data_IF_490224369764
#
_entry.id   IF_490224369764
#
_cell.length_a   1.000
_cell.length_b   1.000
_cell.length_c   1.000
_cell.angle_alpha   90.00
_cell.angle_beta   90.00
_cell.angle_gamma   90.00
#
_symmetry.space_group_name_H-M   'P 1'
#
loop_
_entity.id
_entity.type
_entity.pdbx_description
1 polymer ?
#
# COMPACT_ATOMS: atom_id res chain seq x y z
N UNK A 1 5.48 26.70 17.10
CA UNK A 1 6.01 25.37 16.88
C UNK A 1 7.37 25.30 16.08
N UNK A 2 8.39 24.88 16.20
CA UNK A 2 9.72 24.48 15.63
C UNK A 2 8.97 23.21 14.96
N UNK A 3 9.07 23.83 13.51
CA UNK A 3 9.10 22.25 12.42
C UNK A 3 10.05 21.15 12.76
N UNK A 4 9.45 20.05 13.63
CA UNK A 4 10.93 18.72 14.26
C UNK A 4 10.03 17.57 12.97
N UNK A 5 9.28 17.83 11.51
CA UNK A 5 8.90 17.19 10.80
C UNK A 5 10.28 16.71 9.68
N UNK A 6 10.68 15.90 9.11
CA UNK A 6 11.78 15.35 8.38
C UNK A 6 11.44 15.77 6.86
N UNK A 7 11.94 15.82 6.29
CA UNK A 7 12.12 16.70 4.55
C UNK A 7 12.56 15.63 3.69
N UNK A 8 11.71 15.52 2.58
CA UNK A 8 12.48 14.18 1.72
C UNK A 8 12.91 15.15 0.88
N UNK A 9 13.84 14.49 -0.14
CA UNK A 9 14.86 15.48 -1.12
C UNK A 9 14.09 16.15 -2.42
N UNK A 10 12.43 15.76 -1.99
CA UNK A 10 11.76 16.56 -2.93
C UNK A 10 10.55 18.08 -2.21
N UNK A 11 11.30 18.44 -1.08
CA UNK A 11 10.55 19.25 -0.48
C UNK A 11 10.67 20.52 -1.12
N UNK A 12 11.87 20.77 -1.64
CA UNK A 12 11.98 22.42 -2.47
C UNK A 12 11.11 22.04 -3.62
N UNK A 13 10.70 21.34 -4.06
CA UNK A 13 10.11 20.93 -5.53
C UNK A 13 8.48 20.63 -5.37
N UNK A 14 7.91 20.39 -3.82
CA UNK A 14 6.90 19.77 -3.55
C UNK A 14 6.05 21.70 -3.20
N UNK A 15 7.59 22.71 -2.46
CA UNK A 15 7.11 23.89 -2.23
C UNK A 15 6.78 24.47 -3.45
N UNK A 16 7.84 24.72 -4.41
CA UNK A 16 7.34 25.59 -5.55
C UNK A 16 5.96 24.64 -6.92
N UNK A 17 5.68 23.67 -6.36
CA UNK A 17 4.78 23.25 -7.31
C UNK A 17 3.42 23.28 -6.65
N UNK A 18 3.27 24.34 -5.03
CA UNK A 18 2.49 25.09 -4.48
C UNK A 18 1.62 23.83 -4.20
N UNK A 19 2.68 22.65 -3.00
CA UNK A 19 2.15 21.65 -2.19
C UNK A 19 1.75 22.07 -0.66
N UNK A 20 0.42 21.61 -0.21
CA UNK A 20 0.03 22.18 0.69
C UNK A 20 0.61 21.17 2.11
N UNK A 21 1.91 21.50 2.60
CA UNK A 21 2.44 20.63 3.65
C UNK A 21 2.01 20.63 4.41
N UNK A 22 1.72 19.21 5.30
CA UNK A 22 1.66 18.89 6.13
C UNK A 22 2.33 17.80 6.80
N UNK A 23 2.46 17.56 8.59
CA UNK A 23 3.08 16.31 8.89
C UNK A 23 2.30 14.99 8.57
N UNK A 24 3.02 14.33 8.00
CA UNK A 24 2.47 12.77 7.57
C UNK A 24 3.56 12.01 8.48
N UNK A 25 3.20 11.08 9.61
CA UNK A 25 4.36 10.16 10.16
C UNK A 25 5.45 10.50 10.60
N UNK A 26 5.20 12.19 10.46
CA UNK A 26 6.91 12.86 10.85
C UNK A 26 6.98 13.25 10.04
N UNK A 27 7.25 13.27 8.63
CA UNK A 27 7.47 14.05 7.25
C UNK A 27 6.62 14.83 7.05
N UNK A 28 7.65 16.37 6.52
CA UNK A 28 7.07 17.18 5.57
C UNK A 28 6.48 16.86 4.25
N UNK A 29 4.82 16.62 3.71
CA UNK A 29 4.50 16.00 2.91
C UNK A 29 3.40 16.77 2.39
N UNK A 30 3.18 17.03 0.78
CA UNK A 30 1.66 17.58 0.36
C UNK A 30 0.75 16.89 0.58
N UNK A 31 -0.23 17.49 1.30
CA UNK A 31 -1.51 16.15 1.53
C UNK A 31 -2.00 17.05 0.17
N UNK A 32 -1.81 18.06 -0.84
CA UNK A 32 -2.23 18.14 -1.96
C UNK A 32 -1.94 19.39 -2.80
N UNK A 33 -1.79 19.73 -3.92
CA UNK A 33 -1.37 20.64 -4.64
C UNK A 33 -2.41 21.92 -5.37
N UNK A 34 -3.35 21.75 -4.70
CA UNK A 34 -4.53 22.65 -5.06
C UNK A 34 -5.60 22.26 -4.57
N UNK A 35 -6.18 20.52 -5.40
CA UNK A 35 -7.76 20.02 -5.36
C UNK A 35 -6.89 18.79 -5.41
N UNK A 36 -7.63 18.21 -4.56
CA UNK A 36 -7.58 16.78 -3.72
C UNK A 36 -8.91 15.53 -4.89
N UNK A 37 -9.52 16.45 -5.42
CA UNK A 37 -10.50 15.80 -5.87
C UNK A 37 -9.98 15.86 -7.32
N UNK A 38 -9.17 17.31 -7.97
CA UNK A 38 -8.78 17.05 -9.49
C UNK A 38 -7.50 15.99 -9.49
N UNK A 39 -6.82 15.99 -8.51
CA UNK A 39 -5.49 15.12 -8.51
C UNK A 39 -5.92 13.52 -8.34
N UNK A 40 -6.98 13.25 -7.50
CA UNK A 40 -7.59 12.06 -8.16
C UNK A 40 -8.09 11.48 -9.02
N UNK A 41 -8.93 12.61 -9.57
CA UNK A 41 -9.21 12.77 -11.38
C UNK A 41 -8.35 12.41 -11.97
N UNK A 42 -6.60 12.83 -11.87
CA UNK A 42 -5.89 13.08 -13.01
C UNK A 42 -5.05 11.67 -13.10
N UNK A 43 -5.36 10.79 -11.58
CA UNK A 43 -4.21 9.88 -11.65
C UNK A 43 -5.92 8.75 -12.09
N UNK A 44 -6.87 9.06 -12.41
CA UNK A 44 -7.70 8.26 -12.71
C UNK A 44 -7.85 7.91 -14.37
N UNK A 45 -7.39 9.19 -15.07
CA UNK A 45 -7.92 10.06 -16.84
C UNK A 45 -6.51 9.58 -17.22
N UNK A 46 -5.74 10.34 -16.53
CA UNK A 46 -3.92 10.57 -17.33
C UNK A 46 -2.99 9.72 -16.28
N UNK A 47 -2.01 10.86 -15.66
CA UNK A 47 -1.42 10.00 -15.16
C UNK A 47 -0.74 11.82 -13.84
N UNK A 48 -0.97 10.70 -12.52
CA UNK A 48 -0.15 11.73 -11.46
C UNK A 48 0.79 11.48 -10.97
N UNK A 49 1.88 11.79 -10.17
CA UNK A 49 3.18 10.88 -9.38
C UNK A 49 2.93 11.45 -8.12
N UNK A 50 3.59 10.83 -6.84
CA UNK A 50 3.57 11.10 -5.48
C UNK A 50 5.17 11.03 -5.10
N UNK A 51 5.22 11.69 -4.21
CA UNK A 51 6.63 11.75 -3.19
C UNK A 51 6.21 10.52 -2.10
N UNK A 52 6.65 9.19 -2.94
CA UNK A 52 6.75 8.34 -1.26
C UNK A 52 8.30 7.88 -0.82
N UNK A 53 9.00 8.80 -0.99
CA UNK A 53 10.31 9.03 -0.17
C UNK A 53 10.62 8.99 1.21
N UNK A 54 9.36 8.63 1.65
CA UNK A 54 9.22 8.23 2.98
C UNK A 54 8.73 7.04 3.39
N UNK A 55 9.22 6.10 2.36
CA UNK A 55 9.06 4.42 2.38
C UNK A 55 10.30 4.08 3.04
N UNK A 56 10.35 3.12 3.53
CA UNK A 56 12.07 2.05 3.62
C UNK A 56 12.07 1.36 2.84
N UNK A 57 12.88 1.59 2.20
CA UNK A 57 13.84 0.46 1.21
C UNK A 57 14.99 -0.46 1.80
N UNK A 58 14.80 -1.47 2.21
CA UNK A 58 15.80 -2.47 2.53
C UNK A 58 16.21 -3.43 1.62
N UNK A 59 17.62 -3.59 1.33
CA UNK A 59 18.31 -4.55 0.65
C UNK A 59 18.52 -5.57 1.46
N UNK A 60 17.84 -6.66 1.56
CA UNK A 60 18.88 -7.94 2.46
C UNK A 60 19.46 -9.15 1.17
N UNK A 61 20.77 -8.99 1.71
CA UNK A 61 21.75 -10.04 1.34
C UNK A 61 22.44 -11.31 2.04
N UNK A 62 23.20 -11.90 1.63
CA UNK A 62 23.69 -13.17 2.33
C UNK A 62 23.15 -14.62 2.22
N UNK A 63 24.06 -15.46 2.33
CA UNK A 63 23.70 -17.00 2.02
C UNK A 63 22.43 -17.51 2.29
N UNK A 64 21.59 -16.86 3.68
CA UNK A 64 20.05 -17.30 4.73
C UNK A 64 19.10 -16.34 4.24
N UNK A 65 19.31 -15.68 3.23
CA UNK A 65 18.45 -14.12 3.27
C UNK A 65 17.32 -14.53 2.68
N UNK A 66 16.85 -15.88 1.96
CA UNK A 66 15.93 -17.00 0.95
C UNK A 66 14.98 -17.56 2.59
N UNK A 67 15.77 -18.00 3.24
CA UNK A 67 15.18 -18.40 4.43
C UNK A 67 14.65 -18.02 5.59
N UNK A 68 15.77 -16.48 5.33
CA UNK A 68 14.91 -15.88 6.60
C UNK A 68 13.72 -15.09 6.07
N UNK A 69 13.36 -14.90 4.74
CA UNK A 69 12.63 -14.07 4.41
C UNK A 69 11.42 -14.97 4.46
N UNK A 70 11.60 -16.89 4.47
CA UNK A 70 10.27 -17.52 4.67
C UNK A 70 9.86 -17.95 5.86
N UNK A 71 10.73 -17.56 6.76
CA UNK A 71 10.43 -17.75 8.26
C UNK A 71 9.73 -15.96 8.57
N UNK A 72 10.33 -15.21 8.46
CA UNK A 72 10.02 -13.67 8.26
C UNK A 72 8.13 -13.25 8.16
N UNK A 73 7.85 -13.75 6.47
CA UNK A 73 6.53 -13.56 5.59
C UNK A 73 5.96 -14.40 5.93
N UNK A 74 4.29 -14.10 6.03
CA UNK A 74 3.56 -15.39 5.51
C UNK A 74 3.38 -15.33 4.28
N UNK A 75 3.32 -15.10 3.45
CA UNK A 75 3.61 -15.07 1.73
C UNK A 75 4.72 -16.66 1.62
N UNK A 76 4.98 -16.36 0.44
CA UNK A 76 6.17 -17.25 0.26
C UNK A 76 7.13 -16.87 -0.96
N UNK A 77 8.14 -16.64 -0.73
CA UNK A 77 9.26 -15.97 -1.63
C UNK A 77 10.06 -16.97 -2.81
N UNK A 78 9.64 -18.52 -2.42
CA UNK A 78 9.82 -19.55 -3.94
C UNK A 78 9.23 -18.90 -5.19
N UNK A 79 7.42 -18.23 -4.66
CA UNK A 79 6.81 -17.89 -5.52
C UNK A 79 7.45 -16.94 -6.88
N UNK A 80 8.58 -16.59 -6.02
CA UNK A 80 8.98 -15.34 -6.86
C UNK A 80 9.48 -15.77 -8.55
N UNK A 81 10.12 -17.09 -8.35
CA UNK A 81 10.33 -17.55 -9.50
C UNK A 81 11.42 -17.16 -10.51
N UNK A 82 11.29 -15.80 -10.65
CA UNK A 82 12.70 -15.11 -11.62
C UNK A 82 13.12 -13.95 -10.91
N UNK A 83 14.40 -13.46 -11.35
CA UNK A 83 14.95 -12.04 -10.76
C UNK A 83 14.09 -10.93 -11.00
N UNK A 84 13.81 -10.50 -10.49
CA UNK A 84 12.83 -9.09 -10.43
C UNK A 84 11.39 -9.33 -10.44
N UNK A 85 10.89 -10.30 -10.34
CA UNK A 85 9.65 -10.14 -9.68
C UNK A 85 9.22 -10.33 -8.18
N UNK A 86 8.27 -9.66 -7.97
CA UNK A 86 7.48 -8.70 -6.42
C UNK A 86 6.55 -9.53 -6.18
N UNK A 87 6.17 -9.25 -4.89
CA UNK A 87 5.00 -10.04 -4.23
C UNK A 87 5.04 -9.72 -2.87
N UNK A 88 3.49 -9.59 -2.32
CA UNK A 88 3.03 -8.46 -1.61
C UNK A 88 2.84 -9.67 -0.24
N UNK A 89 3.16 -9.42 0.70
CA UNK A 89 3.02 -9.97 1.86
C UNK A 89 2.59 -9.52 3.46
N UNK A 90 2.25 -10.07 4.42
CA UNK A 90 2.58 -9.67 5.50
C UNK A 90 2.93 -10.19 6.44
N UNK A 91 4.07 -9.20 7.45
CA UNK A 91 4.73 -9.42 8.33
C UNK A 91 4.54 -9.44 9.56
N UNK A 92 4.07 -10.93 9.98
CA UNK A 92 3.15 -11.15 11.13
C UNK A 92 3.64 -11.14 12.88
N UNK A 93 3.23 -10.83 13.81
CA UNK A 93 4.01 -11.19 15.45
C UNK A 93 3.46 -13.46 15.64
N UNK A 94 4.09 -13.33 16.66
CA UNK A 94 3.75 -14.99 16.69
C UNK A 94 2.13 -15.08 17.12
N UNK A 95 1.31 -14.26 17.52
CA UNK A 95 0.05 -14.33 17.81
C UNK A 95 -1.11 -14.18 16.24
N UNK A 96 -0.41 -13.74 15.53
CA UNK A 96 -0.82 -13.47 14.39
C UNK A 96 -1.66 -12.56 13.47
N UNK A 97 -1.02 -11.36 14.73
CA UNK A 97 -1.54 -9.92 14.01
C UNK A 97 -0.41 -9.45 13.41
N UNK A 98 -0.61 -8.55 12.21
CA UNK A 98 0.39 -7.84 11.32
C UNK A 98 1.14 -7.12 12.17
N UNK A 99 2.13 -6.92 11.67
CA UNK A 99 3.58 -5.80 12.19
C UNK A 99 3.40 -4.60 11.35
N UNK A 100 3.51 -5.48 9.62
CA UNK A 100 3.63 -4.65 8.62
C UNK A 100 3.16 -5.26 7.42
N UNK A 101 2.68 -4.48 6.26
CA UNK A 101 2.21 -4.98 5.18
C UNK A 101 3.28 -4.76 4.16
N UNK A 102 3.75 -5.55 3.27
CA UNK A 102 5.29 -5.03 2.44
C UNK A 102 5.18 -5.57 0.87
N UNK A 103 6.21 -4.66 0.03
CA UNK A 103 6.35 -5.41 -0.89
C UNK A 103 7.99 -6.17 -1.03
N UNK A 104 8.39 -7.78 -1.34
CA UNK A 104 9.07 -8.42 -1.59
C UNK A 104 9.70 -7.70 -3.64
N UNK A 105 10.63 -7.79 -3.88
CA UNK A 105 11.38 -8.29 -4.85
C UNK A 105 12.52 -9.06 -4.51
N UNK A 106 12.68 -10.25 -6.24
CA UNK A 106 13.62 -10.83 -6.20
C UNK A 106 15.12 -10.10 -6.83
N UNK A 107 15.71 -10.04 -6.58
CA UNK A 107 17.03 -9.41 -7.23
C UNK A 107 18.00 -9.72 -7.66
N UNK A 108 19.17 -9.14 -8.65
CA UNK A 108 19.92 -10.68 -8.47
C UNK A 108 21.62 -10.63 -7.28
N UNK A 109 21.22 -9.47 -6.32
CA UNK A 109 22.11 -9.03 -5.21
C UNK A 109 21.45 -10.10 -3.80
N UNK A 110 20.35 -9.84 -4.10
CA UNK A 110 19.68 -10.67 -3.42
C UNK A 110 17.80 -10.41 -3.02
N UNK A 111 17.24 -9.73 -2.47
CA UNK A 111 15.96 -9.50 -2.02
C UNK A 111 15.97 -8.01 -1.84
N UNK A 112 14.89 -6.95 -2.16
CA UNK A 112 14.72 -5.98 -1.84
C UNK A 112 13.40 -5.62 -1.06
N UNK A 113 13.13 -4.77 -0.28
CA UNK A 113 11.94 -5.06 0.56
C UNK A 113 11.34 -3.27 0.42
N UNK A 114 10.25 -3.37 0.58
CA UNK A 114 9.74 -2.01 0.71
C UNK A 114 8.84 -1.84 1.94
N UNK A 115 9.01 -1.14 2.95
CA UNK A 115 8.10 -1.60 4.03
C UNK A 115 7.04 0.58 4.28
N UNK A 116 6.60 0.26 5.09
CA UNK A 116 5.77 1.83 5.43
C UNK A 116 6.49 2.88 6.25
N UNK A 117 6.18 3.88 5.86
CA UNK A 117 7.21 4.72 6.69
C UNK A 117 6.54 5.25 8.05
N UNK A 118 5.39 4.86 8.56
CA UNK A 118 4.70 4.86 9.75
C UNK A 118 5.18 3.57 11.03
N UNK A 119 6.03 2.89 10.24
CA UNK A 119 5.88 1.36 10.83
C UNK A 119 8.01 1.53 10.78
N UNK A 120 8.81 2.29 10.06
CA UNK A 120 9.87 1.82 9.94
C UNK A 120 10.64 1.33 11.10
N UNK A 121 10.39 2.11 12.54
CA UNK A 121 11.33 2.46 13.09
C UNK A 121 11.50 0.29 13.70
N UNK A 122 10.18 0.22 13.99
CA UNK A 122 9.48 -1.20 14.29
C UNK A 122 9.74 -1.97 13.74
N UNK A 123 9.49 -1.62 12.31
CA UNK A 123 10.19 -3.00 11.19
C UNK A 123 11.32 -3.41 11.22
N UNK A 124 12.23 -2.40 11.59
CA UNK A 124 13.85 -2.82 11.31
C UNK A 124 14.11 -3.07 12.12
N UNK A 125 13.69 -3.20 13.26
CA UNK A 125 14.23 -3.50 15.11
C UNK A 125 13.30 -4.87 15.34
N UNK A 126 12.28 -5.18 14.53
CA UNK A 126 11.96 -6.56 14.18
C UNK A 126 12.71 -7.41 13.39
N UNK A 127 12.58 -7.12 11.76
CA UNK A 127 13.59 -7.85 11.11
C UNK A 127 15.06 -7.90 11.75
N UNK A 128 15.43 -7.50 12.48
CA UNK A 128 16.35 -6.91 12.74
C UNK A 128 17.17 -8.24 13.90
N UNK A 129 15.70 -8.24 14.77
CA UNK A 129 15.67 -9.45 15.94
C UNK A 129 15.48 -10.91 15.68
N UNK A 130 14.68 -11.24 14.01
CA UNK A 130 14.60 -11.94 13.32
C UNK A 130 15.49 -12.81 12.52
N UNK A 131 17.13 -12.16 12.68
CA UNK A 131 18.14 -12.39 11.95
C UNK A 131 18.48 -13.20 12.56
N UNK A 132 18.86 -13.81 13.81
CA UNK A 132 19.22 -14.45 14.68
C UNK A 132 19.11 -15.51 14.29
N UNK A 133 20.41 -16.51 14.31
CA UNK A 133 20.60 -17.83 13.05
C UNK A 133 20.83 -17.50 11.47
N UNK A 134 20.62 -16.76 10.97
CA UNK A 134 20.92 -16.71 9.79
C UNK A 134 21.74 -15.74 9.36
N UNK A 135 22.68 -16.00 8.43
CA UNK A 135 23.68 -15.71 7.54
C UNK A 135 23.12 -14.56 6.38
N UNK A 136 22.27 -13.33 7.25
CA UNK A 136 21.68 -12.50 6.11
C UNK A 136 22.04 -10.95 6.95
N UNK A 137 22.37 -10.19 5.61
CA UNK A 137 22.73 -8.48 5.98
C UNK A 137 21.45 -7.46 5.74
N UNK A 138 20.86 -6.70 6.92
CA UNK A 138 20.20 -6.05 6.29
C UNK A 138 20.77 -4.08 5.80
N UNK A 139 20.56 -4.11 4.83
CA UNK A 139 21.20 -2.67 4.62
C UNK A 139 20.22 -1.51 4.05
N UNK A 140 19.55 -0.39 4.76
CA UNK A 140 18.87 0.37 4.84
C UNK A 140 19.13 1.38 4.22
N UNK A 141 18.30 1.45 2.64
CA UNK A 141 18.71 2.42 1.55
C UNK A 141 18.01 3.67 1.51
N UNK A 142 18.50 4.54 2.69
CA UNK A 142 18.22 5.87 3.10
C UNK A 142 18.91 6.88 2.11
N UNK A 143 20.25 6.15 0.84
CA UNK A 143 19.91 7.39 0.26
C UNK A 143 19.47 7.21 -1.21
N UNK A 144 18.67 6.53 -1.13
CA UNK A 144 17.22 6.35 -1.99
C UNK A 144 15.66 7.21 -1.99
N UNK A 145 15.57 7.78 -2.21
CA UNK A 145 14.07 8.30 -2.89
C UNK A 145 13.25 7.53 -3.78
N UNK A 146 12.20 7.76 -3.94
CA UNK A 146 11.13 6.65 -3.90
C UNK A 146 9.73 7.63 -5.00
N UNK A 147 9.71 7.18 -5.96
CA UNK A 147 8.28 8.16 -6.62
C UNK A 147 7.32 7.33 -7.42
N UNK A 148 6.25 7.55 -6.86
CA UNK A 148 4.75 6.39 -7.84
C UNK A 148 4.96 7.52 -9.07
N UNK A 149 4.41 6.61 -9.83
CA UNK A 149 4.10 7.47 -11.23
C UNK A 149 2.60 6.25 -11.19
N UNK A 150 1.78 7.18 -11.18
CA UNK A 150 0.41 6.44 -11.59
C UNK A 150 -0.78 6.64 -12.55
N UNK A 151 -1.25 5.93 -12.94
CA UNK A 151 -2.69 6.35 -14.21
C UNK A 151 -2.62 5.68 -15.50
N UNK A 152 -3.58 5.56 -16.39
CA UNK A 152 -3.08 5.19 -18.10
C UNK A 152 -2.25 5.18 -18.64
N UNK A 153 -2.05 6.86 -18.57
CA UNK A 153 -0.59 7.46 -19.21
C UNK A 153 0.34 7.28 -18.55
N UNK A 154 0.93 6.93 -17.15
CA UNK A 154 1.94 6.82 -16.56
C UNK A 154 3.36 6.39 -16.78
N UNK A 155 2.87 4.91 -17.63
CA UNK A 155 4.22 4.38 -18.21
C UNK A 155 4.96 5.32 -19.74
N UNK A 156 3.82 5.77 -20.34
CA UNK A 156 3.90 6.48 -21.91
C UNK A 156 4.23 8.10 -21.24
N UNK A 157 4.27 8.43 -20.38
CA UNK A 157 4.79 9.84 -19.85
C UNK A 157 6.51 9.80 -19.05
N UNK A 158 6.62 8.80 -18.43
CA UNK A 158 7.37 8.46 -17.29
C UNK A 158 8.46 7.88 -18.87
N UNK A 159 8.46 7.19 -19.74
CA UNK A 159 9.29 7.06 -21.18
C UNK A 159 9.22 8.40 -21.94
N UNK A 160 8.44 8.99 -21.73
CA UNK A 160 8.58 10.02 -22.82
C UNK A 160 9.73 11.43 -22.02
N UNK A 161 9.97 11.03 -20.12
CA UNK A 161 9.90 12.17 -19.64
C UNK A 161 12.11 11.84 -19.76
N UNK A 162 12.00 9.80 -19.71
CA UNK A 162 13.24 9.31 -19.83
C UNK A 162 13.16 8.44 -21.22
N UNK A 163 13.56 8.94 -22.00
CA UNK A 163 13.55 8.04 -23.54
C UNK A 163 14.63 6.75 -23.48
N UNK A 164 15.66 6.79 -22.59
CA UNK A 164 16.71 5.91 -22.18
C UNK A 164 16.57 4.54 -22.08
N UNK A 165 15.06 4.98 -21.17
CA UNK A 165 14.14 4.11 -19.96
C UNK A 165 12.84 3.45 -20.56
N UNK A 166 12.73 3.94 -22.24
CA UNK A 166 11.62 3.58 -22.54
C UNK A 166 11.26 1.86 -22.68
N UNK A 167 12.38 1.38 -23.36
CA UNK A 167 12.55 0.09 -23.21
C UNK A 167 11.84 -0.80 -22.15
N UNK A 168 12.61 -0.71 -21.43
CA UNK A 168 12.45 -1.44 -20.01
C UNK A 168 10.88 -1.04 -19.64
N UNK A 169 10.90 0.01 -19.83
CA UNK A 169 9.05 0.49 -18.93
C UNK A 169 8.52 -0.13 -19.90
N UNK A 170 8.66 -0.09 -20.56
CA UNK A 170 7.24 -1.33 -21.81
C UNK A 170 7.40 -2.39 -21.53
N UNK A 171 8.91 -3.36 -21.32
CA UNK A 171 8.47 -4.61 -21.05
C UNK A 171 8.56 -4.82 -19.52
N UNK A 172 8.24 -3.78 -18.64
CA UNK A 172 8.15 -4.60 -17.09
C UNK A 172 6.46 -5.34 -17.53
N UNK A 173 6.29 -6.35 -16.72
CA UNK A 173 5.16 -6.98 -16.42
C UNK A 173 4.55 -6.38 -14.64
N UNK A 174 3.32 -6.66 -14.38
CA UNK A 174 2.75 -6.19 -13.36
C UNK A 174 3.67 -6.95 -11.95
N UNK A 175 3.81 -6.20 -10.93
CA UNK A 175 4.61 -6.90 -10.14
C UNK A 175 6.26 -7.50 -10.60
N UNK A 176 7.08 -6.51 -11.12
CA UNK A 176 8.04 -6.54 -11.53
C UNK A 176 9.64 -5.44 -11.40
N UNK A 177 10.06 -5.38 -10.84
CA UNK A 177 10.93 -4.46 -10.46
C UNK A 177 12.79 -4.82 -10.98
N UNK A 178 13.34 -3.23 -11.66
CA UNK A 178 14.60 -4.26 -12.56
C UNK A 178 15.06 -3.34 -12.25
N UNK A 179 17.08 -3.29 -12.14
CA UNK A 179 17.76 -2.23 -11.91
C UNK A 179 18.17 -1.55 -12.91
N UNK A 180 18.44 -0.32 -13.52
CA UNK A 180 19.18 0.51 -14.06
C UNK A 180 20.12 1.60 -13.78
N UNK A 181 21.44 0.71 -13.61
CA UNK A 181 22.29 1.71 -12.70
C UNK A 181 22.27 1.58 -11.64
N UNK A 182 22.14 2.77 -10.98
CA UNK A 182 22.10 3.11 -9.88
C UNK A 182 20.13 3.35 -9.49
N UNK A 183 19.14 3.07 -10.11
CA UNK A 183 17.75 3.22 -10.12
C UNK A 183 17.39 1.58 -10.22
N UNK A 184 16.10 1.67 -9.53
CA UNK A 184 15.04 0.55 -9.69
C UNK A 184 13.92 1.08 -10.38
N UNK A 185 13.11 0.21 -11.19
CA UNK A 185 12.17 0.54 -11.95
C UNK A 185 11.34 -0.39 -11.41
N UNK A 186 9.92 0.00 -10.71
CA UNK A 186 9.21 -1.06 -10.89
C UNK A 186 7.62 -0.78 -11.54
N UNK A 187 7.07 -1.93 -11.92
CA UNK A 187 5.54 -1.61 -12.27
C UNK A 187 3.93 -2.44 -11.19
N UNK A 188 4.70 -1.81 -10.04
CA UNK A 188 3.81 -1.90 -8.94
C UNK A 188 2.94 -0.29 -8.42
N UNK A 189 1.96 -0.55 -7.41
CA UNK A 189 1.25 0.64 -7.47
C UNK A 189 0.63 0.46 -6.56
N UNK A 190 -0.31 1.70 -5.73
CA UNK A 190 -1.12 1.88 -4.47
C UNK A 190 -2.36 2.47 -4.90
N UNK A 191 -2.78 3.08 -5.99
CA UNK A 191 -4.03 3.48 -6.92
C UNK A 191 -4.87 2.64 -7.42
N UNK A 192 -4.68 1.27 -7.95
CA UNK A 192 -5.47 0.56 -8.71
C UNK A 192 -5.30 0.56 -10.01
N UNK A 193 -4.79 1.89 -10.82
CA UNK A 193 -4.40 2.23 -12.16
C UNK A 193 -2.93 0.89 -12.37
N UNK A 194 -2.92 1.44 -13.64
CA UNK A 194 -1.55 0.58 -14.35
C UNK A 194 -0.27 2.13 -13.50
N UNK A 195 1.08 1.42 -14.05
CA UNK A 195 1.72 2.48 -13.00
C UNK A 195 3.68 2.16 -12.97
N UNK A 196 3.97 3.25 -12.15
CA UNK A 196 5.59 2.53 -11.72
C UNK A 196 5.51 3.25 -10.47
N UNK A 197 6.57 2.85 -10.15
CA UNK A 197 7.52 3.04 -8.91
C UNK A 197 8.71 3.01 -8.83
N UNK A 198 9.84 3.83 -8.75
CA UNK A 198 10.80 4.23 -9.33
C UNK A 198 11.70 4.70 -7.87
N UNK A 199 12.57 3.82 -7.36
CA UNK A 199 13.42 4.26 -6.59
C UNK A 199 14.54 4.64 -7.42
N UNK A 200 15.67 6.02 -6.42
CA UNK A 200 16.76 6.21 -7.59
C UNK A 200 17.59 7.24 -6.39
N UNK A 201 18.58 7.53 -6.54
CA UNK A 201 19.74 8.35 -5.58
C UNK A 201 18.74 9.64 -5.56
N UNK A 202 19.10 9.83 -4.28
CA UNK A 202 18.37 11.27 -3.60
C UNK A 202 18.80 12.80 -4.52
N UNK A 203 19.90 12.48 -5.16
CA UNK A 203 20.21 13.42 -5.77
C UNK A 203 19.69 13.72 -6.87
N UNK A 204 19.38 12.50 -7.73
CA UNK A 204 18.95 12.38 -9.19
C UNK A 204 17.07 12.85 -8.99
N UNK A 205 16.59 13.14 -7.62
CA UNK A 205 15.18 12.91 -7.67
C UNK A 205 14.67 14.10 -8.09
N UNK A 206 14.92 15.42 -7.58
CA UNK A 206 14.59 16.54 -7.84
C UNK A 206 14.38 16.96 -9.61
N UNK A 207 15.52 16.87 -9.98
CA UNK A 207 15.86 16.53 -11.38
C UNK A 207 14.80 15.73 -12.34
N UNK A 208 14.83 14.59 -12.17
CA UNK A 208 13.79 13.32 -12.58
C UNK A 208 12.11 14.32 -12.07
N UNK A 209 11.76 14.31 -11.24
CA UNK A 209 10.63 15.27 -10.42
C UNK A 209 10.52 16.28 -11.69
N UNK A 210 11.42 17.26 -11.95
CA UNK A 210 11.06 18.37 -12.58
C UNK A 210 10.41 18.10 -14.32
N UNK A 211 11.48 16.90 -14.87
CA UNK A 211 11.10 15.99 -15.93
C UNK A 211 9.86 15.40 -16.06
N UNK A 212 9.53 14.69 -14.86
CA UNK A 212 8.06 14.07 -15.27
C UNK A 212 6.86 15.58 -15.72
N UNK A 213 6.95 16.19 -14.39
CA UNK A 213 6.35 17.79 -14.78
C UNK A 213 6.24 18.00 -16.22
N UNK A 214 7.22 18.23 -17.05
CA UNK A 214 7.68 18.66 -18.23
C UNK A 214 6.86 17.52 -19.07
N UNK A 215 6.77 16.16 -18.82
CA UNK A 215 6.44 15.33 -19.50
C UNK A 215 4.90 15.47 -19.45
N UNK A 216 3.69 16.26 -18.53
CA UNK A 216 2.95 16.39 -18.15
C UNK A 216 2.45 15.46 -17.26
N UNK A 217 3.08 14.66 -16.24
CA UNK A 217 2.53 14.03 -14.96
C UNK A 217 2.51 15.34 -14.40
N UNK A 218 1.17 14.76 -13.57
CA UNK A 218 0.75 15.78 -12.25
C UNK A 218 1.01 15.61 -11.05
N UNK A 219 2.01 16.55 -10.37
CA UNK A 219 1.90 16.28 -8.59
C UNK A 219 0.76 15.96 -8.07
N UNK A 220 0.85 15.14 -7.11
CA UNK A 220 -0.31 14.43 -6.45
C UNK A 220 -0.41 14.00 -5.09
N UNK A 221 -1.27 14.82 -3.85
CA UNK A 221 -0.26 14.49 -2.56
C UNK A 221 -1.31 13.39 -2.12
N UNK A 222 -1.33 13.15 -0.48
CA UNK A 222 -1.71 12.20 0.44
C UNK A 222 -2.94 11.82 0.26
N UNK A 223 -3.55 13.33 0.22
CA UNK A 223 -5.18 12.99 0.21
C UNK A 223 -5.98 12.24 -1.31
N UNK A 224 -5.22 12.67 -2.40
CA UNK A 224 -5.76 11.64 -3.41
C UNK A 224 -5.34 10.67 -3.72
N UNK A 225 -4.04 10.20 -2.37
CA UNK A 225 -3.59 8.73 -2.66
C UNK A 225 -4.52 7.68 -1.88
N UNK A 226 -4.61 8.54 -0.64
CA UNK A 226 -5.77 7.63 0.04
C UNK A 226 -7.23 7.48 -0.15
N UNK A 227 -7.67 8.34 -1.39
CA UNK A 227 -8.80 7.89 -1.72
C UNK A 227 -9.01 6.89 -2.84
N UNK A 228 -7.48 7.10 -3.83
CA UNK A 228 -7.39 6.09 -4.83
C UNK A 228 -7.10 4.31 -4.11
N UNK A 229 -6.64 4.54 -3.44
CA UNK A 229 -6.23 3.30 -2.81
C UNK A 229 -7.51 2.98 -1.66
N UNK A 230 -8.12 3.25 -1.38
CA UNK A 230 -9.12 3.35 -0.76
C UNK A 230 -10.54 2.17 -2.04
N UNK A 231 -10.60 3.27 -2.74
CA UNK A 231 -11.31 2.81 -3.99
C UNK A 231 -10.73 1.85 -4.39
N UNK A 232 -9.68 1.47 -4.57
CA UNK A 232 -8.83 0.16 -5.06
C UNK A 232 -8.59 -0.94 -3.81
N UNK A 233 -9.81 -0.64 -2.46
CA UNK A 233 -9.84 -1.96 -1.83
C UNK A 233 -8.20 -2.48 -1.23
N UNK A 234 -7.25 -1.40 -1.10
CA UNK A 234 -6.13 -1.52 -0.61
C UNK A 234 -6.16 -0.94 0.67
N UNK A 235 -5.47 -1.76 1.69
CA UNK A 235 -5.53 -1.79 2.95
C UNK A 235 -4.30 -0.31 3.57
N UNK A 236 -4.86 -0.15 4.26
CA UNK A 236 -3.70 1.03 4.92
C UNK A 236 -3.41 0.53 6.36
N UNK A 237 -2.04 0.09 6.57
CA UNK A 237 -1.72 -0.31 8.24
C UNK A 237 -1.83 1.13 9.22
N UNK A 238 -2.12 0.53 10.39
CA UNK A 238 -2.56 1.35 11.18
C UNK A 238 -4.28 1.50 11.22
N UNK A 239 -4.65 1.53 10.08
CA UNK A 239 -6.64 1.44 10.30
C UNK A 239 -7.14 0.32 10.14
N UNK A 240 -6.90 -0.55 8.93
CA UNK A 240 -7.23 -1.25 8.59
C UNK A 240 -6.47 -2.81 9.08
N UNK A 241 -5.30 -2.88 9.63
CA UNK A 241 -4.94 -4.09 10.31
C UNK A 241 -3.97 -2.90 11.14
N UNK A 242 -3.51 -3.67 12.17
CA UNK A 242 -2.57 -3.45 13.04
C UNK A 242 -1.97 -4.96 13.55
N UNK A 243 -1.00 -4.73 14.65
CA UNK A 243 -0.72 -5.63 15.38
C UNK A 243 -1.93 -7.23 16.65
N UNK A 244 -2.82 -6.50 16.35
CA UNK A 244 -4.08 -6.67 17.29
C UNK A 244 -5.11 -7.21 16.42
N UNK A 245 -4.80 -7.29 14.76
CA UNK A 245 -5.57 -7.45 13.82
C UNK A 245 -4.86 -8.69 12.72
N UNK A 246 -5.82 -10.04 12.83
CA UNK A 246 -5.06 -11.11 12.17
C UNK A 246 -5.60 -10.63 10.29
N UNK A 247 -5.00 -11.06 9.45
CA UNK A 247 -4.66 -10.75 8.01
C UNK A 247 -6.18 -11.37 7.55
N UNK A 248 -6.51 -12.82 8.11
CA UNK A 248 -7.73 -13.35 7.51
C UNK A 248 -8.78 -12.51 7.78
N UNK A 249 -8.73 -11.43 8.86
CA UNK A 249 -9.85 -10.29 9.36
C UNK A 249 -9.70 -9.47 8.48
N UNK A 250 -8.28 -8.99 8.09
CA UNK A 250 -8.36 -7.36 6.95
C UNK A 250 -8.06 -7.99 5.32
N UNK A 251 -9.01 -9.13 4.86
CA UNK A 251 -9.00 -9.56 3.60
C UNK A 251 -7.72 -9.87 2.79
N UNK A 252 -6.76 -10.48 4.06
CA UNK A 252 -5.66 -10.61 3.42
C UNK A 252 -4.98 -12.25 3.39
N UNK A 253 -6.57 -12.68 3.70
CA UNK A 253 -5.91 -14.20 3.56
C UNK A 253 -5.14 -14.63 2.25
N UNK A 254 -5.30 -14.29 0.95
CA UNK A 254 -4.96 -14.91 -0.33
C UNK A 254 -3.49 -14.58 -0.31
N UNK A 255 -2.90 -13.79 0.95
CA UNK A 255 -1.16 -13.52 0.48
C UNK A 255 -1.19 -14.70 1.31
N UNK A 256 -1.48 -15.47 2.29
CA UNK A 256 -0.73 -16.53 3.03
C UNK A 256 -0.57 -17.63 2.42
N UNK A 257 0.63 -17.91 2.77
CA UNK A 257 0.92 -19.27 2.01
C UNK A 257 1.02 -20.04 2.82
N UNK A 258 -0.16 -21.47 2.62
CA UNK A 258 -0.31 -22.59 3.77
C UNK A 258 0.51 -23.58 2.91
N UNK A 259 0.92 -23.66 1.58
CA UNK A 259 1.34 -24.94 1.04
C UNK A 259 2.82 -24.21 1.06
N UNK A 260 4.03 -25.06 0.97
CA UNK A 260 3.68 -26.59 1.91
C UNK A 260 3.94 -26.19 2.85
N UNK A 261 2.66 -27.52 3.62
CA UNK A 261 2.67 -27.34 5.06
C UNK A 261 3.81 -27.58 6.12
N UNK A 262 4.99 -28.10 5.66
CA UNK A 262 6.06 -28.06 5.81
C UNK A 262 6.95 -26.66 6.22
N UNK A 263 6.61 -25.66 5.78
CA UNK A 263 7.28 -24.56 5.68
C UNK A 263 6.60 -23.65 7.14
N UNK A 264 7.27 -23.76 8.37
CA UNK A 264 6.91 -22.55 9.22
C UNK A 264 7.95 -21.17 9.09
N UNK A 265 6.74 -20.30 9.34
CA UNK A 265 6.55 -18.85 9.55
C UNK A 265 6.16 -18.43 10.26
N UNK A 266 6.28 -17.06 11.09
CA UNK A 266 6.22 -16.43 12.32
C UNK A 266 4.16 -15.79 12.38
N UNK A 267 3.86 -16.39 13.11
CA UNK A 267 2.33 -16.39 13.27
C UNK A 267 1.66 -17.37 12.68
N UNK A 268 2.22 -18.75 11.93
CA UNK A 268 1.38 -19.72 11.22
C UNK A 268 0.59 -20.59 11.89
N UNK A 269 0.98 -20.92 13.35
CA UNK A 269 0.46 -21.46 14.20
C UNK A 269 -0.71 -21.03 14.78
N UNK A 270 -1.11 -19.14 14.69
CA UNK A 270 -2.05 -18.66 15.52
C UNK A 270 -2.97 -18.72 14.26
N UNK A 271 -2.60 -18.55 12.72
CA UNK A 271 -3.50 -18.34 12.14
C UNK A 271 -4.03 -19.61 11.34
N UNK A 272 -3.54 -20.89 11.65
CA UNK A 272 -4.03 -21.91 11.19
C UNK A 272 -5.02 -22.43 12.65
N UNK A 273 -4.71 -21.82 13.73
CA UNK A 273 -6.36 -22.47 14.92
C UNK A 273 -7.57 -20.90 14.59
N UNK A 274 -6.96 -20.29 13.94
CA UNK A 274 -8.12 -19.04 13.45
C UNK A 274 -8.34 -20.05 12.60
N UNK A 275 -7.96 -20.22 11.09
CA UNK A 275 -8.13 -21.04 10.49
C UNK A 275 -9.14 -22.02 10.74
N UNK A 276 -8.83 -22.88 11.23
CA UNK A 276 -9.46 -23.93 11.91
C UNK A 276 -10.73 -24.22 12.58
N UNK A 277 -10.89 -22.65 13.68
CA UNK A 277 -12.21 -22.13 13.75
C UNK A 277 -12.72 -21.58 13.16
N UNK A 278 -12.19 -21.08 11.97
CA UNK A 278 -12.93 -20.22 11.36
C UNK A 278 -13.22 -18.24 11.65
N UNK A 279 -12.94 -17.57 11.16
CA UNK A 279 -12.29 -16.73 11.59
C UNK A 279 -13.94 -15.96 11.76
N UNK A 280 -13.59 -15.19 12.82
CA UNK A 280 -14.99 -14.24 13.84
C UNK A 280 -15.23 -13.11 12.75
N UNK A 281 -13.96 -13.06 12.24
CA UNK A 281 -14.34 -11.19 11.49
C UNK A 281 -13.80 -11.58 10.00
N UNK A 282 -14.22 -10.37 9.14
CA UNK A 282 -14.07 -10.47 7.85
C UNK A 282 -13.98 -8.93 7.44
N UNK A 283 -13.29 -8.58 6.37
CA UNK A 283 -12.95 -7.26 6.19
C UNK A 283 -14.44 -7.29 4.22
N UNK A 284 -14.61 -5.99 4.71
CA UNK A 284 -15.57 -6.05 3.21
C UNK A 284 -15.79 -4.24 3.21
N UNK A 285 -16.06 -4.43 1.93
CA UNK A 285 -16.36 -2.99 1.64
C UNK A 285 -18.22 -2.87 1.82
N UNK A 286 -18.51 -1.38 2.07
CA UNK A 286 -19.46 -0.83 2.51
C UNK A 286 -19.41 0.10 1.29
N UNK A 287 -20.88 0.25 1.10
CA UNK A 287 -21.47 1.35 -0.06
C UNK A 287 -22.56 2.40 0.20
N UNK A 288 -23.15 3.80 0.53
CA UNK A 288 -23.46 4.36 1.18
C UNK A 288 -24.14 5.13 -0.32
N UNK A 289 -25.70 4.19 -0.19
CA UNK A 289 -26.17 5.05 -1.61
C UNK A 289 -27.27 6.50 -1.43
N UNK A 290 -27.48 6.75 -0.24
CA UNK A 290 -28.01 8.12 0.25
C UNK A 290 -26.99 9.09 0.62
N UNK A 291 -27.68 10.07 0.95
CA UNK A 291 -26.60 11.39 1.51
C UNK A 291 -25.65 10.98 2.94
N UNK A 292 -24.31 11.32 2.79
CA UNK A 292 -24.04 11.11 3.97
C UNK A 292 -22.34 10.74 3.53
N UNK A 293 -21.21 10.50 4.67
CA UNK A 293 -19.96 10.03 4.31
C UNK A 293 -19.93 9.53 5.77
N UNK A 294 -19.74 7.75 5.14
CA UNK A 294 -18.90 7.00 5.84
C UNK A 294 -17.00 7.46 6.58
N UNK A 295 -16.92 7.28 7.68
CA UNK A 295 -15.81 7.76 8.44
C UNK A 295 -15.39 6.42 8.86
N UNK A 296 -14.06 6.26 9.22
CA UNK A 296 -13.52 5.65 10.59
C UNK A 296 -13.71 5.75 11.72
N UNK A 297 -13.87 4.14 12.39
CA UNK A 297 -14.34 4.29 13.63
C UNK A 297 -15.26 4.54 13.84
N UNK A 298 -16.43 4.26 12.52
CA UNK A 298 -17.84 4.36 13.03
C UNK A 298 -18.43 2.99 13.16
N UNK A 299 -19.48 2.73 13.94
CA UNK A 299 -19.93 1.61 14.30
C UNK A 299 -21.04 0.73 13.43
N UNK A 300 -20.87 -0.18 13.22
CA UNK A 300 -21.46 -1.42 11.90
C UNK A 300 -21.99 -1.97 12.92
N UNK A 301 -23.84 -2.42 12.55
CA UNK A 301 -24.14 -3.62 13.17
C UNK A 301 -24.70 -4.76 11.81
N UNK A 302 -24.80 -5.55 12.27
CA UNK A 302 -25.15 -6.37 11.33
C UNK A 302 -26.73 -7.15 11.80
N UNK A 303 -27.42 -7.59 10.63
CA UNK A 303 -28.85 -7.36 10.81
C UNK A 303 -29.40 -8.42 12.11
N UNK A 304 -28.11 -9.58 13.04
CA UNK A 304 -28.34 -10.72 13.70
C UNK A 304 -28.02 -9.21 15.36
N UNK A 305 -27.61 -7.72 14.71
CA UNK A 305 -27.39 -7.22 16.30
C UNK A 305 -26.02 -7.05 16.22
N UNK A 306 -24.99 -8.38 15.51
CA UNK A 306 -23.59 -7.83 15.76
C UNK A 306 -22.74 -6.68 15.71
N UNK A 307 -21.66 -7.16 16.59
CA UNK A 307 -21.31 -5.43 16.21
C UNK A 307 -19.65 -5.47 15.49
N UNK A 308 -19.25 -4.70 13.89
CA UNK A 308 -18.45 -4.62 13.51
C UNK A 308 -18.05 -2.81 13.53
N UNK A 309 -16.84 -2.41 12.56
CA UNK A 309 -16.25 -1.42 12.46
C UNK A 309 -15.75 -0.88 11.03
N UNK A 310 -15.79 0.56 10.90
CA UNK A 310 -15.37 1.13 9.54
C UNK A 310 -13.68 1.10 9.92
N UNK A 311 -13.00 0.98 9.43
CA UNK A 311 -11.75 1.03 9.33
C UNK A 311 -11.15 1.96 8.28
N UNK A 312 -11.85 2.43 7.38
CA UNK A 312 -11.23 2.88 6.13
C UNK A 312 -12.61 4.09 5.73
N UNK A 313 -13.02 5.32 5.70
CA UNK A 313 -13.61 5.68 5.13
C UNK A 313 -13.92 7.11 4.57
N UNK A 314 -14.52 6.90 3.50
CA UNK A 314 -14.38 8.39 2.16
C UNK A 314 -15.44 9.07 1.34
N UNK A 315 -15.40 9.89 0.57
CA UNK A 315 -16.21 10.24 -0.56
C UNK A 315 -15.62 9.30 -1.77
N UNK A 316 -15.63 8.56 -2.52
CA UNK A 316 -15.29 8.48 -3.78
C UNK A 316 -15.40 9.68 -4.79
N UNK A 317 -14.84 10.17 -5.29
CA UNK A 317 -14.96 11.05 -6.67
C UNK A 317 -14.86 10.21 -7.68
N UNK A 318 -14.53 9.01 -8.16
CA UNK A 318 -14.88 8.45 -9.27
C UNK A 318 -16.56 7.79 -9.18
N UNK A 319 -16.96 7.20 -8.18
CA UNK A 319 -17.99 6.54 -7.70
C UNK A 319 -19.43 8.07 -7.60
N UNK A 320 -19.26 8.94 -6.66
CA UNK A 320 -19.28 9.72 -6.59
C UNK A 320 -20.88 9.45 -5.25
N UNK A 321 -19.78 8.50 -4.52
CA UNK A 321 -20.68 7.99 -3.34
C UNK A 321 -19.84 8.08 -2.07
N UNK A 322 -20.28 7.70 -1.01
CA UNK A 322 -19.52 7.15 0.17
C UNK A 322 -19.01 6.16 0.10
N UNK A 323 -17.77 5.60 0.33
CA UNK A 323 -17.43 4.14 0.37
C UNK A 323 -16.55 3.86 1.46
N UNK A 324 -16.47 2.76 2.14
CA UNK A 324 -15.60 2.39 3.06
C UNK A 324 -15.43 0.94 3.32
N UNK A 325 -13.96 0.46 4.16
CA UNK A 325 -13.56 -0.51 4.32
C UNK A 325 -14.07 -0.80 5.57
N UNK A 326 -14.84 -2.12 5.45
CA UNK A 326 -15.14 -2.09 7.18
C UNK A 326 -15.04 -3.59 7.60
N UNK A 327 -14.07 -4.23 8.66
CA UNK A 327 -14.41 -5.56 9.49
C UNK A 327 -15.49 -5.56 10.40
N UNK A 328 -16.12 -6.69 9.75
CA UNK A 328 -17.75 -7.29 10.43
C UNK A 328 -16.97 -8.39 10.70
N UNK A 329 -18.24 -9.50 11.37
CA UNK A 329 -18.94 -10.42 11.79
C UNK A 329 -19.00 -11.44 10.16
N UNK A 330 -18.09 -12.27 10.39
CA UNK A 330 -18.33 -13.53 9.29
C UNK A 330 -19.62 -13.46 8.92
N UNK A 331 -20.63 -13.82 9.65
CA UNK A 331 -22.00 -14.03 9.42
C UNK A 331 -22.38 -12.29 8.68
N UNK A 332 -22.35 -12.01 8.48
CA UNK A 332 -22.62 -10.36 7.81
C UNK A 332 -22.87 -10.55 6.47
N UNK A 333 -24.28 -10.48 6.01
CA UNK A 333 -24.98 -10.70 4.92
C UNK A 333 -24.72 -9.45 3.99
N UNK A 334 -25.89 -9.17 2.94
CA UNK A 334 -25.64 -8.00 1.43
C UNK A 334 -26.22 -6.57 2.31
N UNK A 335 -26.15 -6.48 3.78
CA UNK A 335 -26.60 -4.64 4.24
C UNK A 335 -26.07 -4.72 5.91
N UNK A 336 -25.92 -3.82 6.20
CA UNK A 336 -25.26 -3.40 7.61
C UNK A 336 -25.97 -2.17 7.70
N UNK A 337 -26.06 -1.82 9.08
CA UNK A 337 -26.48 -0.25 9.43
C UNK A 337 -25.63 0.62 10.23
N UNK A 338 -25.64 1.66 9.66
CA UNK A 338 -24.46 2.43 10.27
C UNK A 338 -25.12 3.53 10.89
N UNK A 339 -24.44 4.20 12.05
CA UNK A 339 -24.88 5.42 12.43
C UNK A 339 -24.59 6.68 11.69
N UNK A 340 -25.38 7.61 11.34
CA UNK A 340 -25.22 8.98 10.29
C UNK A 340 -25.58 10.06 11.78
N UNK A 341 -25.04 10.66 12.66
CA UNK A 341 -25.18 11.49 13.34
C UNK A 341 -26.61 11.23 14.17
N UNK A 342 -27.15 10.15 14.61
CA UNK A 342 -28.42 9.71 15.31
C UNK A 342 -29.11 9.18 15.00
N UNK A 343 -28.88 8.41 13.52
CA UNK A 343 -29.97 8.20 12.63
C UNK A 343 -29.18 6.86 11.80
N UNK A 344 -29.91 5.28 12.06
CA UNK A 344 -29.53 4.44 11.26
C UNK A 344 -29.98 4.32 10.39
N UNK A 345 -28.89 4.32 9.65
CA UNK A 345 -29.29 4.51 7.99
C UNK A 345 -28.26 2.94 7.47
N UNK A 346 -29.10 2.07 6.49
CA UNK A 346 -29.19 1.04 5.56
C UNK A 346 -28.22 1.13 5.23
N UNK A 347 -27.03 0.17 4.97
CA UNK A 347 -25.59 0.79 3.72
C UNK A 347 -25.19 -1.19 3.21
N UNK A 348 -25.09 -0.60 1.76
CA UNK A 348 -24.77 -2.20 1.07
C UNK A 348 -23.41 -2.54 1.34
N UNK A 349 -23.51 -4.11 1.88
CA UNK A 349 -22.00 -4.44 1.42
C UNK A 349 -21.87 -4.98 0.38
N UNK A 350 -20.75 -5.15 0.33
CA UNK A 350 -20.14 -5.14 -1.37
C UNK A 350 -18.67 -5.90 -1.47
N UNK A 351 -18.36 -6.43 -2.56
CA UNK A 351 -16.68 -7.14 -2.20
C UNK A 351 -16.01 -6.60 -2.40
N UNK A 352 -14.55 -6.08 -2.02
CA UNK A 352 -13.56 -5.36 -2.86
C UNK A 352 -12.85 -5.70 -4.06
N UNK A 353 -12.37 -4.83 -5.25
CA UNK A 353 -12.48 -3.61 -4.86
C UNK A 353 -13.98 -2.21 -5.21
N UNK A 354 -13.42 -1.37 -4.89
CA UNK A 354 -14.99 -0.26 -5.61
C UNK A 354 -14.16 0.03 -7.29
N UNK A 355 -13.25 0.13 -7.28
CA UNK A 355 -12.79 1.17 -8.20
C UNK A 355 -11.48 0.15 -8.97
N UNK A 356 -11.44 -0.42 -10.04
CA UNK A 356 -10.30 -0.49 -11.05
C UNK A 356 -10.10 -0.51 -12.23
N UNK A 357 -8.23 0.64 -12.61
CA UNK A 357 -8.65 1.40 -14.33
C UNK A 357 -9.74 2.08 -14.09
N UNK A 358 -9.60 3.43 -13.59
CA UNK A 358 -11.11 3.96 -13.74
C UNK A 358 -12.62 3.30 -13.72
N UNK A 359 -12.47 2.07 -13.26
CA UNK A 359 -14.25 2.17 -13.51
C UNK A 359 -14.63 1.11 -12.11
N UNK A 360 -15.80 1.51 -12.28
CA UNK A 360 -16.72 0.58 -10.80
C UNK A 360 -16.62 -1.09 -11.17
N UNK A 361 -16.37 -1.48 -9.99
CA UNK A 361 -16.22 -3.50 -10.20
C UNK A 361 -16.82 -4.04 -9.52
N UNK A 362 -17.34 -3.86 -8.31
CA UNK A 362 -18.59 -4.59 -7.74
C UNK A 362 -19.82 -4.36 -8.25
N UNK A 363 -20.33 -5.33 -7.77
CA UNK A 363 -21.77 -5.80 -8.58
C UNK A 363 -22.59 -5.52 -7.42
#
# INVERSE_FOLDING_TARGET
MADTALHTPLYAEHVAAGGKIVDFAGWALPIHYGSQLKEHETVRSDAGMFDVSHMTVVDLTGADAKAYLQKLIANDVDKLGFVGKALYAGMLNPQGGVIDDLIVYLTDWGYRVVVNAATRAKDLAWMQAQTAGFAVELTVRDDLSMLAIQGPNARAKTAAARPQLAELIQSLKVFQGVPVGDWFIARTGYTGEDGLEIMLPDADAPAFWRELLAAGVAPTGLGARDTLRLEAGMNLYGHDMDETISPLAAGMGWTIAWEPASRDFIGRAALEAERAAGPAMQQVGLVLESRGVLREGMAVTAADGSAGVITSGTFSPTLKLSIAIARVPASTGDSVQVDLRGTSTTVRVVKLPFVRNGKQVYA
#
